data_IF_584736769390
#
_entry.id   IF_584736769390
#
_cell.length_a   1.000
_cell.length_b   1.000
_cell.length_c   1.000
_cell.angle_alpha   90.00
_cell.angle_beta   90.00
_cell.angle_gamma   90.00
#
_symmetry.space_group_name_H-M   'P 1'
#
loop_
_entity.id
_entity.type
_entity.pdbx_description
1 polymer ?
#
# COMPACT_ATOMS: atom_id res chain seq x y z
N UNK A 1 -19.64 3.37 -38.80
CA UNK A 1 -19.85 4.00 -38.06
C UNK A 1 -19.50 3.62 -36.59
N UNK A 2 -19.12 4.13 -36.04
CA UNK A 2 -18.57 3.96 -34.50
C UNK A 2 -20.21 4.00 -33.43
N UNK A 3 -20.22 2.87 -32.75
CA UNK A 3 -21.08 2.89 -31.76
C UNK A 3 -20.86 4.15 -30.41
N UNK A 4 -22.22 5.19 -30.50
CA UNK A 4 -22.50 6.24 -29.34
C UNK A 4 -21.60 5.58 -28.15
N UNK A 5 -22.29 4.21 -27.74
CA UNK A 5 -21.83 3.28 -26.48
C UNK A 5 -20.11 3.25 -26.34
N UNK A 6 -19.06 2.98 -27.16
CA UNK A 6 -18.10 3.07 -27.28
C UNK A 6 -17.56 4.57 -26.88
N UNK A 7 -18.28 5.73 -27.29
CA UNK A 7 -17.71 6.97 -27.23
C UNK A 7 -17.59 7.18 -25.39
N UNK A 8 -18.99 6.58 -25.24
CA UNK A 8 -19.69 7.02 -23.53
C UNK A 8 -18.61 6.17 -22.96
N UNK A 9 -18.11 5.17 -22.79
CA UNK A 9 -17.27 3.78 -22.39
C UNK A 9 -16.55 4.55 -21.82
N UNK A 10 -15.49 5.49 -23.23
CA UNK A 10 -14.32 6.05 -23.06
C UNK A 10 -14.51 7.59 -22.00
N UNK A 11 -15.80 8.50 -22.38
CA UNK A 11 -15.40 9.72 -21.45
C UNK A 11 -15.31 9.61 -19.98
N UNK A 12 -16.00 8.29 -18.82
CA UNK A 12 -16.15 8.06 -17.64
C UNK A 12 -14.50 8.08 -17.39
N UNK A 13 -13.39 7.47 -17.76
CA UNK A 13 -12.39 6.80 -17.86
C UNK A 13 -11.70 7.87 -18.10
N UNK A 14 -11.90 8.68 -18.86
CA UNK A 14 -10.84 9.64 -19.25
C UNK A 14 -11.09 11.09 -18.10
N UNK A 15 -12.76 11.31 -17.83
CA UNK A 15 -13.09 11.93 -16.34
C UNK A 15 -12.24 11.65 -15.60
N UNK A 16 -12.01 10.40 -15.29
CA UNK A 16 -11.47 9.90 -13.96
C UNK A 16 -10.04 10.00 -14.03
N UNK A 17 -9.39 9.65 -15.01
CA UNK A 17 -8.24 9.99 -15.27
C UNK A 17 -7.51 11.42 -15.17
N UNK A 18 -9.04 12.24 -15.67
CA UNK A 18 -8.73 13.92 -15.59
C UNK A 18 -8.65 14.53 -14.03
N UNK A 19 -9.44 13.77 -13.31
CA UNK A 19 -9.90 13.95 -11.75
C UNK A 19 -9.05 13.74 -10.86
N UNK A 20 -8.07 13.30 -11.07
CA UNK A 20 -6.58 12.69 -10.41
C UNK A 20 -5.62 13.93 -9.85
N UNK A 21 -5.20 14.31 -8.78
CA UNK A 21 -4.48 15.41 -8.00
C UNK A 21 -2.72 15.26 -8.79
N UNK A 22 -2.66 14.15 -9.31
CA UNK A 22 -1.69 13.99 -10.01
C UNK A 22 -1.63 13.71 -11.43
N UNK A 23 -1.27 14.25 -12.59
CA UNK A 23 -1.70 14.21 -13.57
C UNK A 23 -1.17 12.92 -14.81
N UNK A 24 -2.44 12.16 -15.41
CA UNK A 24 -1.96 11.35 -16.39
C UNK A 24 -0.93 11.84 -17.53
N UNK A 25 0.28 11.95 -17.92
CA UNK A 25 1.26 12.20 -18.88
C UNK A 25 1.77 11.06 -19.50
N UNK A 26 2.24 11.08 -20.92
CA UNK A 26 3.11 10.49 -21.48
C UNK A 26 4.28 9.52 -20.82
N UNK A 27 4.20 8.39 -20.97
CA UNK A 27 5.69 7.24 -20.34
C UNK A 27 6.86 8.48 -20.46
N UNK A 28 7.44 8.57 -21.62
CA UNK A 28 8.53 8.88 -21.76
C UNK A 28 8.99 10.17 -20.90
N UNK A 29 7.81 11.47 -21.10
CA UNK A 29 7.50 12.84 -20.44
C UNK A 29 6.97 12.84 -19.42
N UNK A 30 7.26 12.26 -18.07
CA UNK A 30 6.12 12.27 -16.86
C UNK A 30 6.31 13.12 -15.59
N UNK A 31 6.67 14.47 -16.25
CA UNK A 31 7.26 15.07 -14.80
C UNK A 31 6.42 15.43 -13.59
N UNK A 32 6.31 15.18 -12.97
CA UNK A 32 5.02 15.62 -11.48
C UNK A 32 3.95 14.68 -11.67
N UNK A 33 4.06 14.04 -12.84
CA UNK A 33 2.73 13.37 -13.05
C UNK A 33 3.07 11.58 -13.07
N UNK A 34 1.80 10.73 -13.47
CA UNK A 34 1.71 9.28 -13.73
C UNK A 34 1.08 9.26 -14.88
N UNK A 35 1.85 8.08 -15.52
CA UNK A 35 1.68 7.43 -16.78
C UNK A 35 1.64 5.92 -16.75
N UNK A 36 1.02 5.41 -18.09
CA UNK A 36 1.04 4.15 -18.21
C UNK A 36 2.72 3.29 -18.91
N UNK A 37 3.55 2.79 -18.58
CA UNK A 37 4.77 2.62 -18.98
C UNK A 37 4.92 0.90 -20.01
N UNK A 38 5.15 1.15 -20.90
CA UNK A 38 5.68 -0.21 -21.85
C UNK A 38 5.49 -1.36 -21.01
N UNK A 39 4.43 -2.41 -21.29
CA UNK A 39 4.81 -3.62 -20.41
C UNK A 39 6.29 -4.30 -20.76
N UNK A 40 6.10 -4.33 -21.65
CA UNK A 40 8.02 -5.20 -21.70
C UNK A 40 9.62 -4.68 -21.01
N UNK A 41 9.27 -3.31 -20.65
CA UNK A 41 9.71 -2.90 -20.06
C UNK A 41 10.33 -3.54 -18.23
N UNK A 42 8.81 -4.94 -17.97
CA UNK A 42 8.91 -5.61 -16.73
C UNK A 42 9.27 -7.05 -17.78
N UNK A 43 10.09 -7.35 -16.83
CA UNK A 43 10.48 -9.43 -16.89
C UNK A 43 9.80 -10.15 -16.11
N UNK A 44 8.86 -11.04 -16.86
CA UNK A 44 7.70 -11.98 -16.22
C UNK A 44 8.36 -13.32 -16.48
N UNK A 45 7.76 -14.43 -15.42
CA UNK A 45 7.99 -15.48 -16.13
C UNK A 45 7.35 -16.17 -17.14
N UNK A 46 8.32 -16.79 -18.44
CA UNK A 46 8.34 -17.27 -19.40
C UNK A 46 7.37 -18.71 -19.04
N UNK A 47 6.55 -19.37 -20.66
CA UNK A 47 6.03 -20.43 -20.43
C UNK A 47 6.64 -21.71 -19.84
N UNK A 48 8.25 -21.51 -19.81
CA UNK A 48 8.86 -23.09 -19.46
C UNK A 48 9.60 -22.58 -18.29
N UNK A 49 9.34 -21.63 -17.61
CA UNK A 49 10.14 -21.12 -16.14
C UNK A 49 10.12 -21.86 -15.38
N UNK A 50 9.29 -22.81 -15.35
CA UNK A 50 9.43 -23.93 -14.01
C UNK A 50 10.58 -24.85 -14.29
N UNK A 51 10.80 -25.22 -15.95
CA UNK A 51 12.13 -25.72 -16.17
C UNK A 51 13.68 -25.17 -16.41
N UNK A 52 13.11 -23.68 -17.29
CA UNK A 52 14.29 -23.59 -18.14
C UNK A 52 14.67 -21.87 -17.03
N UNK A 53 13.97 -21.50 -15.77
CA UNK A 53 14.15 -20.38 -15.60
C UNK A 53 14.09 -19.30 -16.50
N UNK A 54 13.63 -19.15 -17.73
CA UNK A 54 13.46 -18.44 -18.83
C UNK A 54 12.64 -17.28 -18.69
N UNK A 55 12.92 -16.07 -18.35
CA UNK A 55 12.13 -14.55 -18.44
C UNK A 55 11.63 -14.01 -19.69
N UNK A 56 10.71 -13.43 -19.55
CA UNK A 56 10.04 -12.42 -21.06
C UNK A 56 9.79 -11.24 -21.05
N UNK A 57 9.77 -10.45 -21.85
CA UNK A 57 8.93 -9.42 -22.11
C UNK A 57 7.13 -9.44 -21.37
N UNK A 58 7.02 -8.28 -20.92
CA UNK A 58 5.39 -8.76 -20.28
C UNK A 58 4.42 -8.31 -20.78
N UNK A 59 4.40 -7.78 -22.04
CA UNK A 59 3.00 -7.51 -22.86
C UNK A 59 2.55 -6.73 -22.39
N UNK A 60 1.24 -6.90 -22.54
CA UNK A 60 0.43 -6.24 -22.35
C UNK A 60 -0.04 -6.75 -20.88
N UNK A 61 -1.45 -5.91 -20.82
CA UNK A 61 -2.24 -5.35 -19.41
C UNK A 61 -3.22 -6.32 -19.18
N UNK A 62 -3.94 -6.86 -18.06
CA UNK A 62 -5.00 -7.63 -17.96
C UNK A 62 -6.07 -6.99 -17.60
N UNK A 63 -5.87 -5.27 -17.05
CA UNK A 63 -6.71 -4.40 -16.69
C UNK A 63 -5.90 -2.90 -16.68
N UNK A 64 -6.96 -2.13 -17.64
CA UNK A 64 -6.32 -0.90 -17.76
C UNK A 64 -6.33 -0.17 -16.58
N UNK A 65 -4.89 0.95 -16.76
CA UNK A 65 -4.78 2.00 -15.86
C UNK A 65 -5.82 3.12 -15.90
N UNK A 66 -6.52 3.20 -14.80
CA UNK A 66 -7.45 4.50 -14.15
C UNK A 66 -7.13 5.42 -14.01
N UNK A 67 -6.34 5.46 -12.75
CA UNK A 67 -5.88 6.71 -12.46
C UNK A 67 -4.70 6.51 -11.25
N UNK A 68 -4.33 7.47 -10.78
CA UNK A 68 -3.20 7.36 -9.85
C UNK A 68 -3.50 8.38 -8.62
N UNK A 69 -3.41 8.51 -7.29
CA UNK A 69 -3.24 9.28 -6.47
C UNK A 69 -2.77 9.46 -5.07
N UNK A 70 -1.88 10.55 -4.99
CA UNK A 70 -0.87 10.90 -4.39
C UNK A 70 -1.19 11.93 -2.94
N UNK A 71 -1.63 10.87 -2.06
CA UNK A 71 -2.53 11.16 -0.72
C UNK A 71 -1.51 11.48 0.30
N UNK A 72 -2.53 12.16 1.62
CA UNK A 72 -1.31 11.96 2.87
C UNK A 72 -2.79 12.51 4.17
N UNK A 73 -2.24 12.06 5.17
CA UNK A 73 -3.30 11.62 6.48
C UNK A 73 -2.31 11.31 7.71
N UNK A 74 -3.29 12.32 9.02
CA UNK A 74 -3.08 12.06 9.93
C UNK A 74 -2.43 10.75 10.65
N UNK A 75 -3.37 9.22 10.00
CA UNK A 75 -3.31 8.49 10.18
C UNK A 75 -3.27 7.15 9.02
N UNK A 76 -2.38 6.44 8.90
CA UNK A 76 -2.45 5.19 7.64
C UNK A 76 -4.21 5.51 6.71
N UNK A 77 -4.02 5.67 5.36
CA UNK A 77 -5.42 5.56 4.90
C UNK A 77 -5.68 4.47 4.38
N UNK A 78 -6.77 3.84 4.37
CA UNK A 78 -6.95 2.26 4.34
C UNK A 78 -8.45 2.44 3.83
N UNK A 79 -8.87 1.06 3.00
CA UNK A 79 -10.57 1.09 2.36
C UNK A 79 -11.24 2.15 1.51
N UNK A 80 -10.17 2.96 0.90
CA UNK A 80 -10.31 3.99 -0.07
C UNK A 80 -11.64 3.96 -1.03
N UNK A 81 -11.65 2.75 -1.23
CA UNK A 81 -13.28 2.67 -2.12
C UNK A 81 -14.54 2.24 -1.53
N UNK A 82 -14.00 1.61 -0.08
CA UNK A 82 -15.66 1.92 0.88
C UNK A 82 -15.85 3.61 1.24
N UNK A 83 -15.09 4.54 0.81
CA UNK A 83 -15.59 5.40 0.97
C UNK A 83 -16.49 5.99 -0.67
N UNK A 84 -17.77 6.34 -0.50
CA UNK A 84 -18.84 6.86 -1.49
C UNK A 84 -18.48 8.11 -2.17
N UNK A 85 -17.98 8.94 -0.77
CA UNK A 85 -17.04 10.28 -1.78
C UNK A 85 -15.71 10.05 -2.77
N UNK A 86 -15.03 9.07 -2.66
CA UNK A 86 -13.88 8.59 -3.45
C UNK A 86 -14.38 9.33 -4.72
N UNK A 87 -13.20 9.65 -5.68
CA UNK A 87 -13.92 10.05 -6.82
C UNK A 87 -14.40 8.62 -7.83
N UNK A 88 -13.06 7.56 -7.71
CA UNK A 88 -13.10 6.76 -8.55
C UNK A 88 -14.69 5.80 -7.81
N UNK A 89 -14.55 5.48 -6.37
CA UNK A 89 -16.05 4.76 -6.07
C UNK A 89 -16.95 5.45 -6.25
N UNK A 90 -17.22 7.07 -6.56
CA UNK A 90 -18.55 7.25 -7.28
C UNK A 90 -18.68 7.40 -8.91
N UNK A 91 -17.28 7.82 -9.72
CA UNK A 91 -17.16 6.69 -11.29
C UNK A 91 -17.95 5.37 -11.11
N UNK A 92 -17.70 4.62 -10.44
CA UNK A 92 -18.13 3.21 -10.41
C UNK A 92 -19.48 3.21 -10.30
N UNK A 93 -19.99 3.72 -9.04
CA UNK A 93 -21.65 4.00 -9.01
C UNK A 93 -22.50 4.85 -10.14
N UNK A 94 -21.85 5.73 -10.58
CA UNK A 94 -22.22 6.52 -11.60
C UNK A 94 -22.55 5.37 -12.88
N UNK A 95 -21.80 4.63 -13.46
CA UNK A 95 -21.49 3.67 -14.36
C UNK A 95 -22.20 1.80 -14.34
N UNK A 96 -22.45 2.55 -12.66
CA UNK A 96 -23.77 0.80 -12.26
C UNK A 96 -24.59 1.34 -12.61
N UNK A 97 -25.25 2.70 -12.07
CA UNK A 97 -26.28 3.33 -12.43
C UNK A 97 -26.83 3.36 -13.57
N UNK A 98 -25.71 2.95 -14.74
CA UNK A 98 -26.32 3.08 -16.28
C UNK A 98 -25.86 1.50 -16.67
N UNK A 99 -26.41 0.57 -16.17
CA UNK A 99 -26.33 -0.63 -16.29
C UNK A 99 -24.98 -1.07 -16.81
N UNK A 100 -24.00 -0.52 -16.99
CA UNK A 100 -22.50 -1.37 -16.82
C UNK A 100 -21.91 -1.69 -15.76
N UNK A 101 -21.44 -2.19 -15.95
CA UNK A 101 -20.81 -3.42 -14.22
C UNK A 101 -18.64 -3.47 -14.61
N UNK A 102 -18.22 -2.13 -14.59
CA UNK A 102 -17.03 -2.53 -14.99
C UNK A 102 -16.37 -2.78 -13.33
N UNK A 103 -15.26 -3.65 -13.16
CA UNK A 103 -14.47 -3.85 -12.28
C UNK A 103 -13.57 -3.37 -12.23
N UNK A 104 -13.14 -2.71 -10.74
CA UNK A 104 -11.98 -1.93 -10.13
C UNK A 104 -11.10 -2.41 -9.40
N UNK A 105 -9.71 -2.50 -9.78
CA UNK A 105 -8.27 -2.85 -8.40
C UNK A 105 -7.74 -1.59 -8.41
N UNK A 106 -7.45 -1.62 -7.10
CA UNK A 106 -6.81 -0.54 -6.12
C UNK A 106 -5.76 -0.98 -5.74
N UNK A 107 -4.51 -0.70 -6.18
CA UNK A 107 -3.25 -1.16 -4.71
C UNK A 107 -3.07 0.04 -4.27
N UNK A 108 -3.29 0.52 -2.77
CA UNK A 108 -2.94 1.33 -1.66
C UNK A 108 -1.72 1.11 -1.30
N UNK A 109 -0.54 1.48 -1.56
CA UNK A 109 0.50 1.64 -1.03
C UNK A 109 0.78 2.49 0.24
N UNK A 110 0.77 1.83 1.34
CA UNK A 110 0.82 2.70 2.51
C UNK A 110 2.45 2.81 2.91
N UNK A 111 2.59 4.48 2.78
CA UNK A 111 3.86 4.86 3.24
C UNK A 111 3.69 5.60 4.48
N UNK A 112 4.27 4.82 5.70
CA UNK A 112 4.06 5.12 7.48
C UNK A 112 5.03 6.19 7.50
N UNK A 113 4.54 7.73 7.94
CA UNK A 113 5.74 8.34 8.55
C UNK A 113 4.94 9.42 9.56
N UNK A 114 6.03 10.30 9.74
CA UNK A 114 5.64 11.48 10.73
C UNK A 114 3.98 12.16 10.25
N UNK A 115 4.10 12.22 9.04
CA UNK A 115 2.46 12.25 7.91
C UNK A 115 2.44 11.16 7.33
N UNK A 116 0.90 10.34 7.08
CA UNK A 116 1.18 8.54 6.41
C UNK A 116 0.95 9.29 5.02
N UNK A 117 1.57 8.59 4.27
CA UNK A 117 1.47 9.03 3.12
C UNK A 117 0.54 7.53 2.08
N UNK A 118 -0.01 7.91 1.21
CA UNK A 118 -0.80 6.62 0.45
C UNK A 118 -0.26 7.16 -1.10
N UNK A 119 0.21 6.32 -1.81
CA UNK A 119 0.49 6.11 -3.13
C UNK A 119 -0.83 5.33 -3.83
N UNK A 120 -1.94 5.42 -4.60
CA UNK A 120 -3.19 4.59 -4.85
C UNK A 120 -2.83 4.69 -6.25
N UNK A 121 -2.45 3.20 -6.88
CA UNK A 121 -3.03 2.80 -7.81
C UNK A 121 -4.36 2.10 -8.57
N UNK A 122 -5.24 3.01 -9.53
CA UNK A 122 -6.42 1.90 -10.04
C UNK A 122 -6.59 1.61 -11.53
N UNK A 123 -6.90 0.26 -11.53
CA UNK A 123 -6.66 0.10 -12.46
C UNK A 123 -8.28 -0.76 -12.87
N UNK A 124 -8.94 -1.17 -13.85
CA UNK A 124 -10.19 -1.57 -14.66
C UNK A 124 -10.50 -2.38 -15.38
N UNK A 125 -11.00 -3.64 -15.36
CA UNK A 125 -11.73 -4.46 -16.62
C UNK A 125 -13.21 -3.66 -16.76
N UNK A 126 -13.12 -3.48 -18.45
CA UNK A 126 -14.66 -3.55 -18.99
C UNK A 126 -15.19 -4.77 -19.24
N UNK A 127 -14.42 -5.19 -19.52
CA UNK A 127 -14.61 -7.24 -19.47
C UNK A 127 -15.16 -8.04 -18.30
N UNK A 128 -15.84 -8.88 -18.37
CA UNK A 128 -16.30 -9.91 -17.46
C UNK A 128 -14.49 -10.79 -17.46
N UNK A 129 -14.27 -10.90 -15.84
CA UNK A 129 -12.93 -12.12 -15.63
C UNK A 129 -13.50 -12.93 -15.88
N UNK A 130 -12.53 -13.64 -16.68
CA UNK A 130 -13.14 -15.23 -17.11
C UNK A 130 -12.76 -15.91 -15.89
N UNK A 131 -14.09 -16.70 -15.88
CA UNK A 131 -13.82 -18.44 -14.51
C UNK A 131 -12.96 -19.30 -14.53
N UNK A 132 -12.09 -19.46 -15.27
CA UNK A 132 -10.80 -20.37 -15.07
C UNK A 132 -9.66 -19.66 -14.51
N UNK A 133 -10.20 -18.03 -15.07
CA UNK A 133 -8.04 -17.31 -14.87
C UNK A 133 -7.57 -17.31 -13.56
N UNK A 134 -6.67 -17.69 -13.21
CA UNK A 134 -5.77 -16.93 -12.42
C UNK A 134 -6.24 -15.99 -11.40
N UNK A 135 -6.62 -14.50 -12.47
CA UNK A 135 -7.73 -13.32 -11.38
C UNK A 135 -8.64 -14.00 -10.71
N UNK A 136 -9.40 -15.14 -11.63
CA UNK A 136 -10.64 -15.02 -10.81
C UNK A 136 -10.37 -16.02 -9.61
N UNK A 137 -9.35 -16.89 -9.28
CA UNK A 137 -8.71 -17.44 -8.74
C UNK A 137 -8.47 -16.68 -7.77
N UNK A 138 -7.76 -15.57 -7.58
CA UNK A 138 -7.22 -14.70 -6.37
C UNK A 138 -7.71 -14.25 -6.04
N UNK A 139 -9.32 -13.22 -6.91
CA UNK A 139 -10.42 -12.53 -6.37
C UNK A 139 -11.47 -13.57 -5.22
N UNK A 140 -11.54 -15.10 -5.52
CA UNK A 140 -12.42 -15.82 -5.19
C UNK A 140 -11.50 -16.27 -3.87
N UNK A 141 -10.24 -16.37 -3.87
CA UNK A 141 -8.86 -16.95 -3.09
C UNK A 141 -9.29 -16.58 -1.80
N UNK A 142 -9.11 -16.98 -0.63
CA UNK A 142 -8.47 -16.67 0.68
C UNK A 142 -7.35 -15.90 0.63
N UNK A 143 -6.96 -14.94 2.04
CA UNK A 143 -5.70 -14.07 2.56
C UNK A 143 -4.73 -14.69 2.22
N UNK A 144 -4.34 -16.00 2.91
CA UNK A 144 -3.23 -17.49 2.64
C UNK A 144 -2.94 -17.53 1.01
N UNK A 145 -3.97 -17.75 -0.19
CA UNK A 145 -3.70 -17.88 -1.30
C UNK A 145 -3.31 -16.38 -1.59
N UNK A 146 -4.07 -15.28 -1.60
CA UNK A 146 -3.54 -14.20 -2.02
C UNK A 146 -2.03 -13.89 -1.79
N UNK A 147 -1.92 -13.56 -0.11
CA UNK A 147 -0.55 -13.13 0.05
C UNK A 147 0.60 -13.81 -0.59
N UNK A 148 0.40 -15.34 -0.62
CA UNK A 148 0.88 -16.50 -1.41
C UNK A 148 1.59 -16.16 -2.71
N UNK A 149 0.83 -15.79 -3.13
CA UNK A 149 0.96 -15.21 -5.24
C UNK A 149 1.09 -13.57 -5.45
N UNK A 150 0.08 -12.59 -4.70
CA UNK A 150 0.04 -11.47 -4.73
C UNK A 150 1.98 -10.66 -5.44
N UNK A 151 2.65 -10.23 -6.19
CA UNK A 151 3.39 -10.12 -7.25
C UNK A 151 3.65 -8.64 -7.48
N UNK A 152 4.93 -7.94 -6.71
CA UNK A 152 5.34 -6.13 -7.20
C UNK A 152 6.49 -6.82 -8.13
N UNK A 153 6.60 -5.70 -9.11
CA UNK A 153 7.86 -5.67 -9.95
C UNK A 153 8.17 -4.28 -9.92
N UNK A 154 8.99 -3.66 -9.12
CA UNK A 154 9.88 -2.17 -9.42
C UNK A 154 10.70 -1.74 -9.99
N UNK A 155 11.05 -0.49 -10.97
CA UNK A 155 12.27 -0.47 -11.90
C UNK A 155 12.16 0.95 -11.42
N UNK A 156 13.38 1.54 -11.24
CA UNK A 156 14.04 3.19 -11.00
C UNK A 156 14.18 3.90 -12.25
N UNK A 157 13.35 3.94 -13.23
CA UNK A 157 13.52 4.70 -14.42
C UNK A 157 14.40 5.37 -14.41
N UNK A 158 14.42 6.85 -13.64
CA UNK A 158 15.29 7.67 -13.23
C UNK A 158 15.07 7.61 -11.88
N UNK A 159 16.85 8.03 -11.50
CA UNK A 159 16.93 8.65 -9.94
C UNK A 159 18.45 7.91 -9.57
N UNK A 160 18.83 8.80 -8.44
CA UNK A 160 19.78 8.46 -7.85
C UNK A 160 20.02 6.88 -7.32
N UNK A 161 21.60 6.58 -7.97
CA UNK A 161 22.27 5.56 -8.14
C UNK A 161 21.78 4.73 -6.52
N UNK A 162 22.53 5.43 -5.13
CA UNK A 162 21.98 5.55 -4.29
C UNK A 162 20.20 4.19 -3.83
N UNK A 163 19.71 5.06 -4.76
CA UNK A 163 18.06 4.49 -4.76
C UNK A 163 17.76 3.07 -4.98
N UNK A 164 18.37 3.06 -6.52
CA UNK A 164 18.58 2.26 -7.31
C UNK A 164 19.61 0.54 -6.65
N UNK A 165 20.49 1.05 -6.35
CA UNK A 165 21.32 0.25 -5.39
C UNK A 165 20.42 -0.33 -4.19
N UNK A 166 19.46 0.56 -3.55
CA UNK A 166 18.91 0.10 -2.14
C UNK A 166 17.46 -0.40 -2.76
N UNK A 167 17.40 -0.57 -4.36
CA UNK A 167 16.02 -1.37 -4.14
C UNK A 167 16.14 -2.51 -4.88
N UNK A 168 17.31 -2.72 -5.68
CA UNK A 168 18.42 -3.88 -5.94
C UNK A 168 17.79 -5.03 -6.38
N UNK A 169 17.89 -6.78 -5.46
CA UNK A 169 17.85 -7.73 -5.70
C UNK A 169 16.15 -7.63 -5.30
N UNK A 170 15.30 -6.68 -4.51
CA UNK A 170 14.42 -6.78 -4.31
C UNK A 170 13.48 -5.91 -5.32
N UNK A 171 14.17 -5.56 -6.21
CA UNK A 171 13.08 -4.89 -7.29
C UNK A 171 12.06 -6.09 -8.03
N UNK A 172 11.89 -7.49 -7.36
CA UNK A 172 10.66 -8.29 -7.76
C UNK A 172 10.55 -9.05 -6.66
N UNK A 173 9.26 -9.00 -6.09
CA UNK A 173 8.83 -9.21 -4.68
C UNK A 173 7.61 -10.02 -5.04
N UNK A 174 7.29 -11.49 -3.90
CA UNK A 174 5.94 -11.44 -3.76
C UNK A 174 5.36 -10.72 -2.38
N UNK A 175 4.64 -9.88 -2.28
CA UNK A 175 4.41 -8.74 -1.49
C UNK A 175 3.70 -8.87 -0.59
N UNK A 176 2.65 -9.56 -0.39
CA UNK A 176 1.76 -10.82 0.25
C UNK A 176 2.60 -11.48 1.08
N UNK A 177 3.72 -11.57 1.18
CA UNK A 177 4.49 -12.45 1.88
C UNK A 177 5.72 -11.88 2.77
N UNK A 178 6.01 -10.80 1.85
CA UNK A 178 6.72 -9.83 2.45
C UNK A 178 6.36 -8.23 3.09
N UNK A 179 4.91 -7.93 3.28
CA UNK A 179 4.19 -6.80 3.92
C UNK A 179 2.72 -7.96 4.42
N UNK A 180 2.54 -6.83 4.95
CA UNK A 180 1.42 -6.96 5.07
C UNK A 180 0.04 -6.28 4.81
N UNK A 181 -0.71 -7.09 4.03
CA UNK A 181 -1.75 -6.64 2.85
C UNK A 181 -2.75 -7.09 3.56
N UNK A 182 -3.96 -6.39 3.16
CA UNK A 182 -5.56 -6.16 3.82
C UNK A 182 -6.03 -6.27 2.52
N UNK A 183 -7.23 -7.04 2.03
CA UNK A 183 -7.81 -7.68 1.04
C UNK A 183 -9.02 -6.81 1.28
N UNK A 184 -9.55 -5.58 0.77
CA UNK A 184 -10.86 -4.54 1.14
C UNK A 184 -11.66 -5.20 0.07
N UNK A 185 -12.64 -5.86 -0.34
CA UNK A 185 -13.08 -6.59 -1.24
C UNK A 185 -15.20 -5.73 -0.96
N UNK A 186 -15.89 -5.35 -1.97
CA UNK A 186 -16.86 -5.13 -2.35
C UNK A 186 -17.70 -5.16 -4.03
N UNK A 187 -18.80 -4.82 -4.07
CA UNK A 187 -19.48 -4.68 -5.20
C UNK A 187 -18.46 -3.84 -6.40
N UNK A 188 -18.59 -5.22 -7.33
CA UNK A 188 -17.86 -4.58 -8.50
C UNK A 188 -16.59 -3.80 -8.22
N UNK A 189 -15.48 -4.25 -6.90
CA UNK A 189 -14.12 -3.85 -6.53
C UNK A 189 -13.07 -4.58 -5.78
N UNK A 190 -11.86 -4.48 -5.74
CA UNK A 190 -10.84 -5.22 -4.59
C UNK A 190 -10.12 -3.84 -4.98
N UNK A 191 -9.77 -3.78 -3.31
CA UNK A 191 -8.86 -2.95 -2.84
C UNK A 191 -7.38 -3.79 -2.09
N UNK A 192 -6.00 -3.28 -2.60
CA UNK A 192 -5.57 -3.79 -1.58
C UNK A 192 -4.54 -3.24 -1.08
N UNK A 193 -5.17 -2.92 0.72
CA UNK A 193 -4.45 -1.92 1.50
C UNK A 193 -2.67 -2.56 1.72
N UNK A 194 -1.49 -1.94 1.55
CA UNK A 194 0.11 -2.76 1.14
C UNK A 194 0.44 -1.55 2.85
N UNK A 195 0.08 -2.17 3.42
CA UNK A 195 1.45 -1.75 4.68
C UNK A 195 3.20 -1.82 5.00
N UNK A 196 3.74 -0.82 3.97
CA UNK A 196 5.36 -0.58 3.87
C UNK A 196 5.95 -0.91 5.32
N UNK A 197 5.10 -0.39 6.16
CA UNK A 197 5.73 0.15 7.53
C UNK A 197 5.62 -1.14 8.03
N UNK A 198 5.40 -2.56 7.77
CA UNK A 198 5.48 -3.18 8.41
C UNK A 198 6.88 -4.83 7.99
N UNK A 199 7.24 -3.82 7.44
CA UNK A 199 8.97 -4.54 7.00
C UNK A 199 9.63 -3.90 7.29
N UNK A 200 10.92 -3.74 8.13
CA UNK A 200 11.95 -2.69 8.40
C UNK A 200 12.98 -2.85 7.64
N UNK A 201 12.90 -3.65 6.28
CA UNK A 201 13.60 -3.61 4.96
C UNK A 201 13.04 -2.70 4.36
N UNK A 202 11.86 -3.17 3.62
CA UNK A 202 11.03 -2.04 2.80
C UNK A 202 10.92 -0.32 3.32
N UNK A 203 10.46 -0.38 4.59
CA UNK A 203 10.28 0.74 5.35
C UNK A 203 11.61 1.77 4.66
N UNK A 204 12.96 0.94 5.52
CA UNK A 204 14.24 1.79 4.93
C UNK A 204 14.35 1.89 3.57
N UNK A 205 14.12 1.33 2.81
CA UNK A 205 14.34 1.54 1.13
C UNK A 205 13.13 2.77 0.82
N UNK A 206 12.16 2.76 1.14
CA UNK A 206 10.91 3.12 0.97
C UNK A 206 11.33 4.59 1.33
N UNK A 207 11.66 4.99 2.76
CA UNK A 207 12.23 5.80 3.19
C UNK A 207 13.54 7.06 3.07
N UNK A 208 14.23 5.79 2.49
CA UNK A 208 15.35 6.28 1.61
C UNK A 208 15.29 6.66 -0.01
N UNK A 209 14.03 6.55 -0.63
CA UNK A 209 13.12 6.71 -1.89
C UNK A 209 12.75 7.66 -1.55
N UNK A 210 12.11 8.36 -0.14
CA UNK A 210 11.10 8.88 -0.07
C UNK A 210 11.73 10.76 0.06
N UNK A 211 13.12 10.74 0.59
CA UNK A 211 14.06 11.36 0.22
C UNK A 211 14.69 12.08 -1.03
N UNK A 212 14.53 11.90 -2.34
CA UNK A 212 14.65 11.82 -3.42
C UNK A 212 13.26 12.08 -3.98
N UNK A 213 11.80 11.85 -3.51
CA UNK A 213 10.82 11.49 -4.70
C UNK A 213 10.59 12.68 -5.42
N UNK A 214 11.22 13.99 -5.52
CA UNK A 214 11.28 15.04 -6.45
C UNK A 214 11.98 14.78 -7.88
N UNK A 215 13.03 13.99 -7.49
CA UNK A 215 14.24 13.32 -8.67
C UNK A 215 13.77 11.87 -8.79
N UNK A 216 12.71 11.21 -8.74
CA UNK A 216 12.77 10.01 -8.98
C UNK A 216 11.46 9.34 -10.36
N UNK A 217 11.57 9.03 -11.01
CA UNK A 217 10.34 8.31 -11.77
C UNK A 217 10.76 6.77 -11.24
N UNK A 218 9.66 5.94 -11.08
CA UNK A 218 9.52 5.13 -10.69
C UNK A 218 8.19 4.19 -11.54
N UNK A 219 8.67 2.96 -12.27
CA UNK A 219 7.41 2.36 -12.86
C UNK A 219 7.59 1.01 -11.57
N UNK A 220 5.94 0.92 -11.53
CA UNK A 220 5.72 -0.12 -10.64
C UNK A 220 4.70 -1.26 -11.29
N UNK A 221 4.96 -2.91 -11.35
CA UNK A 221 4.00 -3.26 -12.26
C UNK A 221 3.57 -4.92 -11.07
N UNK A 222 2.02 -5.13 -10.78
CA UNK A 222 1.07 -6.01 -10.28
C UNK A 222 1.33 -6.96 -10.86
N UNK A 223 1.55 -7.93 -10.45
CA UNK A 223 1.23 -9.44 -11.19
C UNK A 223 1.05 -10.36 -9.92
N UNK A 224 0.13 -11.44 -10.45
CA UNK A 224 -0.04 -12.85 -10.04
C UNK A 224 0.62 -13.58 -10.10
N UNK A 225 1.31 -14.46 -9.14
CA UNK A 225 2.77 -14.97 -9.49
C UNK A 225 2.27 -16.35 -10.37
N UNK A 226 2.80 -17.35 -11.09
CA UNK A 226 2.34 -18.43 -11.99
C UNK A 226 2.92 -19.50 -10.79
N UNK A 227 2.74 -20.19 -10.38
CA UNK A 227 3.11 -21.32 -9.72
C UNK A 227 3.10 -23.14 -10.25
N UNK A 228 2.34 -23.05 -11.30
CA UNK A 228 2.18 -24.30 -12.38
C UNK A 228 2.08 -23.93 -13.59
N UNK A 229 2.51 -24.97 -14.50
CA UNK A 229 2.71 -24.62 -15.76
C UNK A 229 1.59 -24.04 -16.83
N UNK A 230 -0.16 -23.98 -16.53
CA UNK A 230 -0.98 -23.74 -16.85
C UNK A 230 -1.08 -22.09 -16.51
N UNK A 231 -0.49 -21.83 -15.62
CA UNK A 231 -0.23 -20.16 -15.34
C UNK A 231 0.95 -19.64 -15.73
N UNK A 232 1.22 -20.01 -16.99
CA UNK A 232 2.63 -19.28 -17.46
C UNK A 232 1.98 -19.30 -18.66
N UNK A 233 2.86 -18.18 -19.69
CA UNK A 233 3.36 -16.98 -19.14
C UNK A 233 2.70 -16.30 -18.00
N UNK A 234 3.58 -15.72 -16.99
CA UNK A 234 2.84 -14.59 -16.15
C UNK A 234 2.48 -13.40 -16.77
N UNK A 235 1.34 -13.09 -16.41
CA UNK A 235 1.02 -11.80 -17.26
C UNK A 235 0.86 -10.29 -16.29
N UNK A 236 0.82 -9.37 -16.30
CA UNK A 236 0.76 -8.26 -15.51
C UNK A 236 -0.75 -7.52 -15.47
N UNK A 237 -1.34 -7.45 -14.29
CA UNK A 237 -2.25 -7.22 -13.68
C UNK A 237 -2.68 -5.82 -14.26
N UNK A 238 -1.91 -4.32 -13.96
CA UNK A 238 -1.17 -3.93 -14.44
C UNK A 238 -0.28 -2.85 -13.82
N UNK A 239 0.40 -1.65 -14.53
CA UNK A 239 1.32 -1.40 -13.79
C UNK A 239 1.10 0.21 -13.90
N UNK A 240 2.02 1.42 -13.32
CA UNK A 240 2.18 2.36 -13.09
C UNK A 240 3.18 3.31 -13.47
N UNK A 241 3.95 4.17 -14.09
CA UNK A 241 4.93 5.00 -13.63
C UNK A 241 4.25 6.23 -13.22
N UNK A 242 5.12 6.98 -11.25
CA UNK A 242 5.34 8.20 -11.42
C UNK A 242 6.64 8.58 -11.15
N UNK A 243 6.18 10.19 -11.51
CA UNK A 243 7.67 10.62 -11.54
C UNK A 243 7.50 12.16 -10.54
N UNK A 244 8.53 12.39 -9.94
CA UNK A 244 9.16 13.90 -9.62
C UNK A 244 7.95 13.91 -8.26
N UNK A 245 7.17 13.28 -7.58
CA UNK A 245 6.14 13.48 -6.83
C UNK A 245 6.74 14.45 -5.38
N UNK A 246 5.91 15.29 -5.02
CA UNK A 246 6.44 16.13 -4.10
C UNK A 246 4.86 15.93 -2.93
N UNK A 247 5.94 15.82 -1.96
CA UNK A 247 5.44 15.56 -0.42
C UNK A 247 3.85 16.41 0.08
N UNK A 248 4.47 17.96 -0.45
CA UNK A 248 3.66 18.95 -0.27
C UNK A 248 2.49 18.85 -0.95
N UNK A 249 2.78 18.32 -2.51
CA UNK A 249 1.50 18.21 -3.23
C UNK A 249 0.71 17.25 -2.94
N UNK A 250 0.88 15.46 -2.04
CA UNK A 250 -0.18 15.04 -1.53
C UNK A 250 -1.46 16.06 -1.37
N UNK A 251 -2.33 15.13 -1.80
CA UNK A 251 -3.65 15.38 -1.21
C UNK A 251 -3.87 15.40 0.46
N UNK A 252 -4.58 16.37 1.14
CA UNK A 252 -4.71 15.88 1.78
C UNK A 252 -6.00 14.87 2.21
N UNK A 253 -6.01 13.72 3.19
CA UNK A 253 -7.53 13.63 3.24
C UNK A 253 -7.77 14.05 4.88
N UNK A 254 -9.03 14.90 5.41
CA UNK A 254 -9.77 14.90 6.56
C UNK A 254 -10.05 13.19 7.47
N UNK A 255 -9.60 13.01 8.33
CA UNK A 255 -10.78 12.22 8.69
C UNK A 255 -11.92 12.40 9.18
N UNK A 256 -12.87 11.52 8.73
CA UNK A 256 -14.34 11.70 9.10
C UNK A 256 -14.20 12.31 11.08
N UNK A 257 -14.64 13.51 11.11
CA UNK A 257 -14.42 14.50 12.22
C UNK A 257 -15.65 13.05 12.88
N UNK A 258 -14.87 12.65 14.34
CA UNK A 258 -16.23 11.75 15.12
C UNK A 258 -17.33 12.98 15.37
N UNK A 259 -18.13 12.32 15.12
CA UNK A 259 -19.43 12.98 15.96
C UNK A 259 -19.10 13.76 16.82
N UNK A 260 -18.76 14.91 17.86
CA UNK A 260 -18.95 14.87 19.17
C UNK A 260 -20.80 14.37 19.77
N UNK A 261 -20.38 13.57 20.77
CA UNK A 261 -21.79 12.71 21.15
C UNK A 261 -22.95 14.27 22.03
N UNK A 262 -22.67 15.38 21.41
CA UNK A 262 -23.27 16.20 22.61
C UNK A 262 -24.83 16.92 21.64
N UNK A 263 -25.65 15.52 21.51
CA UNK A 263 -27.09 15.70 21.16
C UNK A 263 -27.70 14.83 22.03
N UNK A 264 -27.47 14.23 23.63
CA UNK A 264 -28.46 13.76 24.06
C UNK A 264 -29.12 15.13 24.80
N UNK A 265 -30.19 15.34 24.97
CA UNK A 265 -31.04 16.53 25.10
C UNK A 265 -31.54 15.59 27.05
N UNK A 266 -31.13 17.20 27.54
CA UNK A 266 -31.35 16.61 29.10
C UNK A 266 -32.55 16.18 29.53
N UNK A 267 -32.52 14.36 29.76
CA UNK A 267 -33.61 13.90 30.32
C UNK A 267 -33.00 13.87 31.78
N UNK A 268 -34.38 14.17 32.93
CA UNK A 268 -33.72 14.08 34.29
C UNK A 268 -33.28 12.83 35.02
N UNK A 269 -32.03 12.69 35.66
CA UNK A 269 -31.76 11.81 36.33
C UNK A 269 -32.51 10.96 37.39
N UNK A 270 -33.05 9.56 37.17
CA UNK A 270 -33.89 8.75 38.12
C UNK A 270 -32.99 8.14 38.78
N UNK A 271 -33.43 7.61 40.00
CA UNK A 271 -31.87 7.03 41.37
C UNK A 271 -31.40 5.73 41.01
N UNK A 272 -30.60 5.80 41.46
CA UNK A 272 -29.73 4.72 41.92
C UNK A 272 -28.64 4.30 42.70
N UNK A 273 -27.22 5.49 42.35
CA UNK A 273 -25.95 4.94 43.04
C UNK A 273 -26.23 6.14 43.79
N UNK A 274 -26.98 5.44 45.14
CA UNK A 274 -26.42 6.86 46.67
C UNK A 274 -26.47 5.56 47.77
N UNK A 275 -25.47 4.26 47.55
CA UNK A 275 -25.41 3.45 48.88
C UNK A 275 -23.83 3.67 49.02
N UNK A 276 -22.85 3.17 49.30
CA UNK A 276 -21.49 2.31 49.49
C UNK A 276 -20.76 3.56 49.62
N UNK A 277 -20.63 5.01 49.84
CA UNK A 277 -19.73 5.68 49.72
C UNK A 277 -19.84 6.02 51.10
N UNK A 278 -20.09 5.91 51.97
CA UNK A 278 -20.13 6.56 53.44
C UNK A 278 -19.26 5.21 54.72
N UNK A 279 -18.44 4.76 53.98
CA UNK A 279 -17.39 4.30 55.20
C UNK A 279 -16.21 4.11 55.24
N UNK A 280 -15.29 4.51 56.26
CA UNK A 280 -14.19 4.55 56.93
C UNK A 280 -13.16 5.56 55.67
N UNK A 281 -12.90 6.82 56.77
CA UNK A 281 -11.67 7.62 57.07
C UNK A 281 -11.00 7.25 58.11
N UNK A 282 -10.19 8.00 59.20
CA UNK A 282 -8.85 7.33 59.44
C UNK A 282 -8.01 7.46 60.46
N UNK A 283 -7.02 6.86 60.71
CA UNK A 283 -6.67 6.98 62.06
C UNK A 283 -5.25 5.98 61.85
N UNK A 284 -4.06 6.63 63.02
CA UNK A 284 -2.93 6.73 63.42
C UNK A 284 -2.73 5.25 64.32
N UNK A 285 -1.45 4.84 64.74
CA UNK A 285 -0.46 5.16 64.86
C UNK A 285 0.74 3.62 65.28
N UNK A 286 2.09 3.59 65.10
CA UNK A 286 3.24 4.58 65.04
C UNK A 286 4.72 3.42 65.01
N UNK A 287 5.97 4.15 64.83
CA UNK A 287 7.36 3.47 65.26
C UNK A 287 8.03 1.99 64.53
N UNK A 288 8.72 2.22 64.53
CA UNK A 288 10.43 2.64 64.32
C UNK A 288 11.03 2.15 63.23
N UNK A 289 12.48 3.11 63.29
CA UNK A 289 13.60 2.40 63.20
C UNK A 289 14.52 2.57 61.77
N UNK A 290 15.55 3.21 61.55
CA UNK A 290 17.22 2.87 61.29
C UNK A 290 16.92 2.77 59.65
N UNK A 291 17.64 3.02 58.41
CA UNK A 291 19.14 3.53 57.90
C UNK A 291 19.98 2.46 56.92
N UNK A 292 19.93 2.92 55.79
CA UNK A 292 21.28 2.60 55.01
C UNK A 292 22.08 1.71 55.24
N UNK A 293 22.59 1.27 54.09
CA UNK A 293 24.27 0.32 53.52
C UNK A 293 24.65 1.33 52.72
N UNK A 294 25.59 1.19 52.51
CA UNK A 294 26.45 2.18 51.57
C UNK A 294 27.40 1.84 50.03
N UNK A 295 27.98 3.14 49.92
CA UNK A 295 28.87 2.97 48.28
C UNK A 295 30.37 1.85 49.58
N UNK A 296 30.69 1.16 48.30
CA UNK A 296 31.89 1.12 48.25
C UNK A 296 32.58 0.94 46.88
N UNK A 297 33.95 1.04 46.96
CA UNK A 297 34.92 0.73 45.98
C UNK A 297 36.29 0.14 46.22
N UNK A 298 36.51 -0.53 45.73
CA UNK A 298 37.66 -1.62 45.43
C UNK A 298 37.54 -2.67 43.62
N UNK A 299 38.27 -2.71 42.90
CA UNK A 299 40.53 -2.15 43.36
C UNK A 299 40.91 -3.35 43.80
N UNK A 300 41.78 -4.50 43.50
CA UNK A 300 42.28 -4.59 42.21
C UNK A 300 42.50 -6.04 41.33
N UNK A 301 43.18 -7.09 40.79
CA UNK A 301 44.38 -6.65 39.90
C UNK A 301 44.34 -8.01 39.22
N UNK A 302 45.05 -7.94 38.41
CA UNK A 302 45.91 -9.20 37.66
C UNK A 302 45.56 -9.63 36.46
N UNK A 303 46.20 -9.83 34.94
CA UNK A 303 47.42 -9.74 34.64
C UNK A 303 47.19 -10.52 32.79
N UNK A 304 48.06 -9.95 31.98
CA UNK A 304 48.61 -10.37 31.08
C UNK A 304 47.53 -10.54 29.67
N UNK A 305 47.06 -10.43 28.36
CA UNK A 305 48.25 -9.96 27.70
C UNK A 305 49.21 -11.32 26.98
N UNK A 306 49.14 -11.56 25.77
CA UNK A 306 49.61 -10.62 24.63
C UNK A 306 49.93 -11.74 23.23
N UNK A 307 49.33 -11.18 22.18
CA UNK A 307 49.60 -11.52 20.53
C UNK A 307 49.32 -13.32 20.36
N UNK A 308 49.45 -14.14 19.05
CA UNK A 308 49.48 -13.21 17.73
C UNK A 308 49.08 -13.62 16.80
N UNK A 309 48.41 -12.88 15.89
CA UNK A 309 49.45 -12.55 14.40
C UNK A 309 49.12 -14.02 13.10
N UNK A 310 48.78 -13.78 12.10
CA UNK A 310 48.48 -14.28 11.00
C UNK A 310 47.46 -15.42 10.67
N UNK A 311 47.05 -15.88 9.58
CA UNK A 311 47.82 -15.87 7.66
C UNK A 311 46.37 -15.83 7.06
N UNK A 312 46.99 -15.22 6.13
CA UNK A 312 46.22 -15.29 4.37
C UNK A 312 44.85 -14.61 4.70
#
# INVERSE_FOLDING_TARGET
MAKPEQNQEHEWIERVKSEGAVPLLEPEYCPNGWASPPGDVFLVRGPEYLKTKGKIPGGDYLLKPLGFDWIKGPTKVSEILNNPKNRVRRALEDEYSRGHKPFIWAFNLQVPSKENYSAVAYFVSLEPIPEDSLINKFLNGDDAFRNSRLKLIANIFKGPWIVRKAVGEQAICIIGRALTCKYCTGENFIEVDIDIGSSMVANAIVHLAFGYLTTLTVDLAFLIEGQTESELPEQILGAIRFSNLNAASARQIELPSERSTENLRASTPNRFWKSISQLIKPGAHEIDSNSIPPRVNGADDLDKSSKDVNKL
#
